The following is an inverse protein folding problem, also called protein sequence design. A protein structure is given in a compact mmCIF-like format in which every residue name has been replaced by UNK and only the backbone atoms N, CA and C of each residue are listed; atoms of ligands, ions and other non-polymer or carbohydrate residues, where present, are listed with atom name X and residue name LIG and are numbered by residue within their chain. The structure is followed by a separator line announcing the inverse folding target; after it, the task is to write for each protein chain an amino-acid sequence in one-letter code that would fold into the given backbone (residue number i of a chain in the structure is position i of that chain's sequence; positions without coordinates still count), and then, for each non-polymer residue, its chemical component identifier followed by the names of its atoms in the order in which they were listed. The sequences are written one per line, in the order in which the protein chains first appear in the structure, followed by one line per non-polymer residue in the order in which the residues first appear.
data_IF_265218939888
#
_entry.id   IF_265218939888
#
_cell.length_a   1.000
_cell.length_b   1.000
_cell.length_c   1.000
_cell.angle_alpha   90.00
_cell.angle_beta   90.00
_cell.angle_gamma   90.00
#
_symmetry.space_group_name_H-M   'P 1'
#
loop_
_entity.id
_entity.type
_entity.pdbx_description
1 polymer ?
#
# COMPACT_ATOMS: atom_id res chain seq x y z
N UNK A 1 16.74 30.39 16.53
CA UNK A 1 16.62 29.08 16.08
C UNK A 1 16.98 27.72 16.99
N UNK A 2 18.06 27.56 17.93
CA UNK A 2 18.07 26.88 18.73
C UNK A 2 17.01 26.79 19.84
N UNK A 3 17.20 27.40 20.44
CA UNK A 3 16.50 28.20 21.85
C UNK A 3 14.87 27.67 20.84
N UNK A 4 14.25 27.90 20.13
CA UNK A 4 12.95 27.31 19.74
C UNK A 4 12.80 26.18 19.59
N UNK A 5 13.77 25.24 19.33
CA UNK A 5 13.79 23.86 18.59
C UNK A 5 13.43 23.49 20.06
N UNK A 6 14.66 23.53 21.06
CA UNK A 6 14.40 22.67 22.24
C UNK A 6 13.40 22.43 22.76
N UNK A 7 12.20 23.43 22.64
CA UNK A 7 11.11 24.01 23.36
C UNK A 7 10.27 23.43 22.82
N UNK A 8 9.89 22.88 21.54
CA UNK A 8 9.29 21.78 20.44
C UNK A 8 9.26 20.59 20.90
N UNK A 9 10.74 20.40 21.21
CA UNK A 9 10.71 18.57 21.15
C UNK A 9 10.84 18.40 22.77
N UNK A 10 10.73 19.18 24.02
CA UNK A 10 10.20 19.12 25.39
C UNK A 10 9.03 19.26 25.22
N UNK A 11 8.38 19.90 24.37
CA UNK A 11 6.43 19.68 24.14
C UNK A 11 6.25 18.23 23.78
N UNK A 12 6.81 18.13 22.89
CA UNK A 12 6.50 16.38 22.10
C UNK A 12 6.83 15.05 22.80
N UNK A 13 7.90 14.88 23.89
CA UNK A 13 8.16 14.75 24.73
C UNK A 13 7.07 14.34 25.80
N UNK A 14 6.66 15.88 26.24
CA UNK A 14 5.61 15.65 27.43
C UNK A 14 4.16 15.17 27.08
N UNK A 15 3.80 15.26 25.86
CA UNK A 15 2.30 15.04 25.09
C UNK A 15 2.62 13.68 25.15
N UNK A 16 3.41 13.02 24.70
CA UNK A 16 3.82 11.44 24.79
C UNK A 16 3.94 11.13 26.05
N UNK A 17 4.50 11.41 27.32
CA UNK A 17 4.04 11.21 28.37
C UNK A 17 3.11 11.29 29.15
N UNK A 18 2.52 12.30 28.91
CA UNK A 18 0.90 12.34 29.63
C UNK A 18 -0.15 11.82 28.62
N UNK A 19 -0.37 10.92 27.25
CA UNK A 19 -0.87 9.96 27.06
C UNK A 19 -0.12 8.48 27.56
N UNK A 20 1.06 8.07 27.67
CA UNK A 20 1.35 7.34 28.65
C UNK A 20 0.70 7.22 29.85
N UNK A 21 0.80 8.07 30.81
CA UNK A 21 -0.12 8.32 32.35
C UNK A 21 -1.27 8.05 32.36
N UNK A 22 -1.92 9.11 30.94
CA UNK A 22 -3.42 8.47 30.87
C UNK A 22 -3.87 7.05 30.80
N UNK A 23 -2.61 6.32 29.82
CA UNK A 23 -3.08 4.93 29.62
C UNK A 23 -2.60 3.82 30.49
N UNK A 24 -2.22 4.43 32.12
CA UNK A 24 -1.62 3.76 33.02
C UNK A 24 -2.49 2.57 33.43
N UNK A 25 -3.86 3.07 34.06
CA UNK A 25 -4.67 2.43 34.63
C UNK A 25 -5.21 1.53 33.44
N UNK A 26 -5.69 1.57 32.10
CA UNK A 26 -6.03 0.61 31.05
C UNK A 26 -5.14 -0.26 31.16
N UNK A 27 -3.56 0.30 31.23
CA UNK A 27 -2.01 -1.07 30.68
C UNK A 27 -2.25 -2.20 32.04
N UNK A 28 -2.64 -1.62 32.97
CA UNK A 28 -2.65 -2.33 34.40
C UNK A 28 -3.52 -3.87 34.06
N UNK A 29 -4.74 -3.65 33.62
CA UNK A 29 -5.41 -4.96 33.59
C UNK A 29 -5.60 -5.75 32.14
N UNK A 30 -4.65 -4.94 31.12
CA UNK A 30 -4.16 -6.02 29.92
C UNK A 30 -3.36 -6.73 30.08
N UNK A 31 -3.40 -7.96 29.77
CA UNK A 31 -2.48 -9.55 29.63
C UNK A 31 -0.71 -8.17 28.68
N UNK A 32 0.23 -9.23 29.05
CA UNK A 32 2.01 -9.09 28.41
C UNK A 32 1.65 -8.68 27.09
N UNK A 33 1.13 -9.27 26.00
CA UNK A 33 1.32 -9.40 24.97
C UNK A 33 0.31 -8.27 24.61
N UNK A 34 -0.30 -8.00 24.80
CA UNK A 34 -1.94 -6.71 24.45
C UNK A 34 -1.52 -5.40 24.98
N UNK A 35 -0.54 -5.21 26.27
CA UNK A 35 0.32 -4.52 26.74
C UNK A 35 1.32 -3.90 26.37
N UNK A 36 2.24 -4.76 25.85
CA UNK A 36 3.31 -4.25 24.46
C UNK A 36 2.65 -3.95 23.55
N UNK A 37 1.89 -4.29 23.41
CA UNK A 37 1.65 -3.80 21.71
C UNK A 37 0.80 -2.74 21.66
N UNK A 38 0.04 -2.41 22.89
CA UNK A 38 -0.65 -1.03 22.89
C UNK A 38 0.04 -0.10 23.13
N UNK A 39 1.11 -0.38 23.53
CA UNK A 39 2.34 1.38 24.54
C UNK A 39 3.33 0.87 22.85
N UNK A 40 3.01 0.28 22.16
CA UNK A 40 3.97 0.52 20.92
C UNK A 40 3.27 1.41 19.99
N UNK A 41 1.90 0.95 20.18
CA UNK A 41 0.93 2.19 19.44
C UNK A 41 1.09 3.77 19.96
N UNK A 42 0.54 3.71 20.87
CA UNK A 42 0.96 4.76 22.02
C UNK A 42 2.40 5.51 21.48
N UNK A 43 3.65 4.83 21.47
CA UNK A 43 4.60 5.60 20.90
C UNK A 43 4.72 5.95 19.35
N UNK A 44 4.03 5.24 18.78
CA UNK A 44 3.58 5.64 17.31
C UNK A 44 2.93 6.65 16.66
N UNK A 45 1.89 7.48 17.82
CA UNK A 45 1.07 8.13 17.73
C UNK A 45 1.47 9.51 16.99
N UNK A 46 2.89 10.16 16.87
CA UNK A 46 3.47 11.33 16.36
C UNK A 46 3.23 10.78 14.86
N UNK A 47 3.46 9.88 14.08
CA UNK A 47 3.52 9.49 12.87
C UNK A 47 2.05 9.77 12.59
N UNK A 48 1.49 9.11 13.34
CA UNK A 48 0.31 8.89 12.62
C UNK A 48 -0.47 10.05 12.90
N UNK A 49 -0.74 11.33 13.80
CA UNK A 49 -1.14 12.24 14.21
C UNK A 49 -0.28 13.54 12.93
N UNK A 50 0.56 13.03 13.27
CA UNK A 50 1.41 14.00 11.91
C UNK A 50 1.08 13.94 10.81
N UNK A 51 0.90 12.42 9.97
CA UNK A 51 -0.10 12.36 8.81
C UNK A 51 -1.63 12.57 8.60
N UNK A 52 -2.27 12.88 10.00
CA UNK A 52 -3.65 13.33 9.92
C UNK A 52 -3.41 14.98 9.70
N UNK A 53 -2.76 15.47 10.77
CA UNK A 53 -2.27 17.00 10.43
C UNK A 53 -1.86 17.29 8.77
N UNK A 54 -0.96 16.52 8.25
CA UNK A 54 -0.46 16.90 6.84
C UNK A 54 -1.79 16.57 5.80
N UNK A 55 -2.66 15.50 5.94
CA UNK A 55 -4.00 15.83 5.45
C UNK A 55 -4.81 16.69 5.42
N UNK A 56 -5.25 17.29 6.33
CA UNK A 56 -5.74 18.12 6.30
C UNK A 56 -5.27 19.66 6.24
N UNK A 57 -3.76 20.18 6.23
CA UNK A 57 -2.83 20.91 6.07
C UNK A 57 -2.85 21.48 4.53
N UNK A 58 -2.67 20.24 3.75
CA UNK A 58 -2.61 19.68 2.44
C UNK A 58 -4.08 19.98 1.50
N UNK A 59 -4.88 19.27 2.09
CA UNK A 59 -6.37 19.34 1.66
C UNK A 59 -6.87 20.46 1.61
N UNK A 60 -6.66 21.45 2.65
CA UNK A 60 -7.07 23.01 2.26
C UNK A 60 -6.27 23.57 1.16
N UNK A 61 -4.95 23.23 1.17
CA UNK A 61 -4.24 24.02 0.09
C UNK A 61 -4.56 23.41 -1.54
N UNK A 62 -4.81 22.32 -1.37
CA UNK A 62 -5.20 21.91 -2.31
C UNK A 62 -6.15 22.29 -3.08
N UNK A 63 -7.49 22.88 -1.88
CA UNK A 63 -9.21 22.92 -2.63
C UNK A 63 -9.89 21.80 -2.63
N UNK A 64 -9.58 20.31 -2.23
CA UNK A 64 -10.44 19.38 -2.64
C UNK A 64 -11.40 19.88 -1.44
N UNK A 65 -12.80 19.09 -2.47
CA UNK A 65 -14.54 19.48 -1.87
C UNK A 65 -14.23 18.12 -0.96
N UNK A 66 -13.70 16.92 -0.98
CA UNK A 66 -14.40 16.01 -0.17
C UNK A 66 -12.80 15.22 -0.06
N UNK A 67 -12.73 14.69 1.26
CA UNK A 67 -11.48 13.20 1.24
C UNK A 67 -12.45 11.83 1.26
N UNK A 68 -11.52 10.78 0.26
CA UNK A 68 -11.93 9.41 0.75
C UNK A 68 -10.69 8.39 1.20
N UNK A 69 -10.57 8.05 2.26
CA UNK A 69 -9.53 6.90 2.78
C UNK A 69 -10.22 5.83 2.28
N UNK A 70 -8.92 5.05 1.50
CA UNK A 70 -9.43 3.60 1.15
C UNK A 70 -9.42 2.68 1.93
N UNK A 71 -10.01 1.74 1.91
CA UNK A 71 -10.26 0.48 2.92
C UNK A 71 -9.21 -0.13 3.43
N UNK A 72 -9.35 -1.21 3.55
CA UNK A 72 -7.76 -1.60 4.48
C UNK A 72 -7.11 -1.06 4.90
N UNK A 73 -5.84 0.13 4.89
CA UNK A 73 -5.09 0.62 5.72
C UNK A 73 -5.77 1.77 5.51
N UNK A 74 -6.66 2.49 5.00
CA UNK A 74 -7.31 3.70 4.92
C UNK A 74 -7.96 3.85 6.71
N UNK A 75 -8.67 2.68 6.67
CA UNK A 75 -9.77 3.02 7.85
C UNK A 75 -9.33 3.53 8.91
N UNK A 76 -8.14 2.70 9.81
CA UNK A 76 -7.27 3.11 10.73
C UNK A 76 -7.25 4.93 10.55
N UNK A 77 -6.47 5.45 9.32
CA UNK A 77 -6.32 6.78 9.00
C UNK A 77 -7.55 7.43 9.18
N UNK A 78 -9.07 7.17 8.70
CA UNK A 78 -9.75 8.06 9.08
C UNK A 78 -10.24 7.83 10.05
N UNK A 79 -10.23 6.81 10.99
CA UNK A 79 -10.46 6.97 12.80
C UNK A 79 -9.50 7.75 13.48
N UNK A 80 -8.05 7.93 12.94
CA UNK A 80 -7.33 8.66 13.76
C UNK A 80 -7.59 10.42 12.59
N UNK A 81 -8.08 10.32 11.67
CA UNK A 81 -8.17 12.36 11.11
C UNK A 81 -9.40 12.26 11.85
N UNK A 82 -10.39 11.41 12.46
CA UNK A 82 -12.37 11.63 13.28
C UNK A 82 -11.88 12.37 14.33
N UNK A 83 -10.51 11.52 15.54
CA UNK A 83 -10.11 11.78 16.25
C UNK A 83 -9.14 12.93 16.36
N UNK A 84 -8.58 13.54 15.68
CA UNK A 84 -7.77 14.99 15.59
C UNK A 84 -8.26 16.02 15.39
N UNK A 85 -9.57 15.57 14.13
CA UNK A 85 -10.42 16.74 13.92
C UNK A 85 -12.19 16.36 14.13
N UNK A 86 -12.59 16.60 15.62
CA UNK A 86 -13.93 15.99 15.82
C UNK A 86 -15.06 17.32 15.63
N UNK A 87 -15.00 17.80 14.18
CA UNK A 87 -15.37 19.14 13.97
C UNK A 87 -15.05 20.63 14.34
N UNK A 88 -13.39 19.82 14.62
CA UNK A 88 -12.17 21.46 14.88
C UNK A 88 -12.47 22.25 13.47
N UNK A 89 -11.60 23.73 14.03
CA UNK A 89 -11.14 24.00 13.05
C UNK A 89 -9.94 24.14 12.80
N UNK A 90 -8.89 23.91 11.25
CA UNK A 90 -7.58 23.93 11.22
C UNK A 90 -7.09 25.63 10.95
N UNK A 91 -6.96 26.39 11.75
CA UNK A 91 -6.74 27.82 11.34
C UNK A 91 -8.31 28.68 11.47
N UNK A 92 -8.05 29.22 9.96
CA UNK A 92 -9.59 29.70 9.32
C UNK A 92 -10.62 28.97 8.50
N UNK A 93 -9.65 27.58 8.40
CA UNK A 93 -10.50 26.22 7.41
C UNK A 93 -10.60 25.40 8.21
N UNK A 94 -11.78 24.60 7.85
CA UNK A 94 -12.37 23.22 8.31
C UNK A 94 -11.81 22.35 7.20
N UNK A 95 -11.11 21.19 7.70
CA UNK A 95 -10.81 20.32 6.58
C UNK A 95 -12.39 19.15 6.28
N UNK A 96 -12.17 19.16 4.51
CA UNK A 96 -13.43 18.47 3.96
C UNK A 96 -13.98 17.63 4.52
N UNK A 97 -15.04 17.47 4.37
CA UNK A 97 -15.88 16.11 5.06
C UNK A 97 -14.87 14.64 4.26
N UNK A 98 -14.42 13.57 5.30
CA UNK A 98 -14.15 12.72 5.04
C UNK A 98 -15.32 11.38 5.34
N UNK A 99 -14.58 10.07 3.94
CA UNK A 99 -15.41 9.00 3.81
C UNK A 99 -14.84 7.70 3.83
N UNK A 100 -15.12 7.13 4.05
CA UNK A 100 -14.20 5.35 3.49
C UNK A 100 -14.84 5.38 2.58
N UNK A 101 -14.02 4.31 0.79
CA UNK A 101 -14.64 4.24 0.04
C UNK A 101 -13.55 2.87 -0.45
N UNK A 102 -14.62 2.09 -0.18
CA UNK A 102 -14.55 0.45 -0.79
C UNK A 102 -13.55 0.44 -1.88
N UNK A 103 -12.33 0.43 -2.14
CA UNK A 103 -11.36 -0.22 -3.19
C UNK A 103 -10.64 -1.15 -3.14
N UNK A 104 -10.16 -1.52 -4.22
CA UNK A 104 -8.67 -2.05 -3.99
C UNK A 104 -7.87 -2.00 -5.32
N UNK A 105 -6.58 -2.22 -5.54
CA UNK A 105 -6.14 -2.22 -7.26
C UNK A 105 -6.64 -3.39 -8.07
N UNK A 106 -7.08 -4.29 -7.44
CA UNK A 106 -7.95 -5.57 -8.23
C UNK A 106 -9.31 -4.79 -8.62
N UNK A 107 -10.03 -4.33 -7.86
CA UNK A 107 -11.61 -3.95 -8.00
C UNK A 107 -11.49 -2.99 -8.83
N UNK A 108 -10.61 -1.63 -8.84
CA UNK A 108 -10.30 -0.84 -10.05
C UNK A 108 -9.58 -0.85 -11.92
N UNK A 109 -8.62 -1.89 -11.73
CA UNK A 109 -7.63 -2.03 -12.39
C UNK A 109 -8.24 -2.51 -14.07
N UNK A 110 -9.16 -3.73 -14.00
CA UNK A 110 -9.98 -4.11 -15.33
C UNK A 110 -10.98 -2.53 -15.92
N UNK A 111 -11.91 -2.20 -14.37
CA UNK A 111 -12.96 -1.20 -14.93
C UNK A 111 -12.03 0.18 -15.44
N UNK A 112 -10.69 0.31 -14.89
CA UNK A 112 -10.20 1.19 -15.73
C UNK A 112 -9.19 1.03 -17.18
N UNK A 113 -9.31 0.21 -17.64
CA UNK A 113 -8.85 -0.28 -18.92
C UNK A 113 -9.50 0.86 -19.70
N UNK A 114 -8.62 1.49 -20.65
CA UNK A 114 -9.51 2.25 -21.97
C UNK A 114 -9.44 1.39 -22.91
N UNK A 115 -8.35 0.12 -22.88
CA UNK A 115 -8.60 -0.57 -24.53
C UNK A 115 -7.90 -2.07 -24.18
N UNK A 116 -8.03 -3.18 -24.85
CA UNK A 116 -6.97 -3.98 -24.25
C UNK A 116 -6.09 -4.09 -25.64
N UNK A 117 -4.95 -3.73 -25.14
CA UNK A 117 -3.57 -3.68 -25.55
C UNK A 117 -2.31 -3.99 -24.70
N UNK A 118 -1.49 -4.23 -25.09
CA UNK A 118 0.11 -4.43 -24.39
C UNK A 118 0.34 -3.37 -23.64
N UNK A 119 -0.18 -2.34 -24.49
CA UNK A 119 0.25 -0.81 -23.82
C UNK A 119 -0.31 -0.50 -22.53
N UNK A 120 -1.73 -0.91 -22.03
CA UNK A 120 -2.28 -0.93 -21.07
C UNK A 120 -1.91 -2.08 -20.08
N UNK A 121 -1.49 -2.88 -20.59
CA UNK A 121 -1.18 -3.78 -19.54
C UNK A 121 0.13 -3.87 -19.04
N UNK A 122 1.18 -2.69 -19.57
CA UNK A 122 2.01 -2.01 -18.72
C UNK A 122 1.72 -1.82 -18.05
N UNK A 123 0.66 -1.05 -17.33
CA UNK A 123 0.49 -0.59 -15.96
C UNK A 123 0.95 -1.98 -14.84
N UNK A 124 0.03 -3.38 -15.48
CA UNK A 124 0.73 -4.50 -14.43
C UNK A 124 2.00 -4.77 -14.52
N UNK A 125 2.26 -5.13 -16.12
CA UNK A 125 3.45 -5.48 -15.89
C UNK A 125 4.80 -4.80 -16.10
N UNK A 126 4.65 -3.58 -15.73
CA UNK A 126 6.03 -2.53 -15.10
C UNK A 126 6.53 -2.99 -13.98
N UNK A 127 4.98 -3.63 -12.53
CA UNK A 127 5.65 -4.68 -11.95
C UNK A 127 6.28 -5.81 -11.56
N UNK A 128 4.92 -6.71 -12.13
CA UNK A 128 5.58 -7.77 -12.75
C UNK A 128 5.87 -8.25 -13.99
N UNK A 129 7.34 -7.82 -14.20
CA UNK A 129 7.68 -8.31 -15.42
C UNK A 129 7.75 -9.86 -15.49
N UNK A 130 7.35 -10.86 -14.71
CA UNK A 130 7.17 -12.02 -14.90
C UNK A 130 5.39 -12.68 -15.09
N UNK A 131 4.95 -12.79 -15.76
CA UNK A 131 3.47 -13.59 -15.45
C UNK A 131 3.05 -14.35 -16.78
N UNK A 132 2.48 -15.38 -15.89
CA UNK A 132 1.26 -16.12 -16.51
C UNK A 132 0.08 -15.89 -17.24
N UNK A 133 -0.53 -15.90 -18.06
CA UNK A 133 -1.66 -15.81 -18.59
C UNK A 133 -3.14 -16.34 -17.63
N UNK A 134 -2.76 -17.37 -16.83
CA UNK A 134 -3.25 -17.93 -15.53
C UNK A 134 -3.38 -16.30 -14.63
N UNK A 135 -2.48 -16.33 -14.39
CA UNK A 135 -2.37 -14.77 -12.93
C UNK A 135 -3.14 -13.58 -13.85
N UNK A 136 -2.79 -13.24 -15.41
CA UNK A 136 -3.74 -12.63 -15.90
C UNK A 136 -4.83 -12.01 -15.40
N UNK A 137 -5.44 -13.60 -16.05
CA UNK A 137 -6.62 -13.59 -16.36
C UNK A 137 -7.15 -12.81 -14.49
N UNK A 138 -6.91 -13.81 -13.65
CA UNK A 138 -6.93 -13.51 -12.19
C UNK A 138 -7.03 -11.58 -11.68
N UNK A 139 -5.99 -11.47 -12.48
CA UNK A 139 -5.54 -9.84 -11.92
C UNK A 139 -6.81 -9.25 -12.92
N UNK A 140 -7.10 -9.60 -13.72
CA UNK A 140 -8.78 -9.18 -14.77
C UNK A 140 -10.00 -9.18 -14.16
N UNK A 141 -10.20 -10.31 -12.92
CA UNK A 141 -11.44 -11.17 -12.37
C UNK A 141 -11.75 -11.52 -13.56
N UNK A 142 -11.24 -12.73 -14.20
CA UNK A 142 -11.45 -13.78 -15.13
C UNK A 142 -11.61 -14.85 -14.81
N UNK A 143 -12.07 -15.84 -14.84
CA UNK A 143 -12.08 -17.44 -14.94
C UNK A 143 -11.17 -17.77 -15.93
N UNK A 144 -9.73 -18.20 -15.33
CA UNK A 144 -8.48 -18.85 -16.23
C UNK A 144 -9.23 -19.90 -17.26
N UNK A 145 -9.78 -20.74 -16.85
CA UNK A 145 -10.66 -21.46 -18.01
C UNK A 145 -10.97 -21.05 -18.93
N UNK A 146 -11.67 -19.70 -18.74
CA UNK A 146 -12.42 -19.11 -19.97
C UNK A 146 -11.10 -18.57 -21.30
N UNK A 147 -10.07 -18.63 -20.78
CA UNK A 147 -8.47 -18.01 -21.55
C UNK A 147 -8.59 -19.51 -22.16
N UNK A 148 -8.12 -20.41 -22.09
CA UNK A 148 -7.81 -21.59 -21.76
C UNK A 148 -7.57 -21.90 -23.63
N UNK A 149 -8.50 -21.76 -24.40
CA UNK A 149 -8.85 -22.30 -25.53
C UNK A 149 -8.19 -21.09 -26.65
N UNK A 150 -8.45 -20.20 -26.29
CA UNK A 150 -7.47 -18.94 -27.00
C UNK A 150 -6.19 -18.75 -27.09
N UNK A 151 -5.69 -19.09 -25.61
CA UNK A 151 -3.86 -19.38 -24.98
C UNK A 151 -3.62 -20.68 -26.12
N UNK A 152 -4.34 -21.86 -26.09
CA UNK A 152 -4.06 -22.98 -26.36
C UNK A 152 -3.24 -22.85 -28.43
N UNK A 153 -4.34 -22.18 -28.95
CA UNK A 153 -3.95 -21.87 -30.23
C UNK A 153 -3.02 -20.95 -30.15
N UNK A 154 -2.56 -20.51 -29.74
CA UNK A 154 -1.50 -19.31 -30.15
C UNK A 154 -0.04 -20.34 -28.99
N UNK A 155 -0.25 -21.55 -28.70
CA UNK A 155 1.07 -22.46 -28.17
C UNK A 155 1.11 -21.88 -26.30
N UNK A 156 0.18 -21.18 -25.96
CA UNK A 156 0.60 -20.79 -24.77
C UNK A 156 -0.69 -21.58 -23.66
N UNK A 157 0.22 -22.13 -22.53
CA UNK A 157 -0.36 -22.72 -21.80
C UNK A 157 -1.10 -21.83 -20.73
N UNK A 158 -1.98 -21.73 -19.74
CA UNK A 158 -2.46 -20.89 -19.11
C UNK A 158 -0.89 -20.62 -17.63
N UNK A 159 -0.67 -21.78 -17.01
CA UNK A 159 0.62 -21.83 -16.06
C UNK A 159 1.76 -21.33 -16.41
N UNK A 160 1.86 -21.36 -17.77
CA UNK A 160 3.23 -20.81 -18.65
C UNK A 160 3.67 -19.66 -17.92
N UNK A 161 4.98 -19.48 -17.51
CA UNK A 161 5.60 -17.94 -16.72
C UNK A 161 6.36 -17.33 -17.61
N UNK A 162 5.96 -16.45 -18.65
CA UNK A 162 6.49 -15.51 -19.57
C UNK A 162 6.71 -14.73 -18.93
N UNK A 163 8.02 -14.40 -19.59
CA UNK A 163 9.26 -13.49 -18.90
C UNK A 163 9.21 -11.91 -20.72
N UNK A 164 8.74 -10.98 -19.64
CA UNK A 164 8.25 -9.88 -20.73
C UNK A 164 7.46 -10.03 -21.32
N UNK A 165 5.55 -10.55 -20.93
CA UNK A 165 4.80 -10.80 -22.22
C UNK A 165 4.64 -10.06 -22.67
N UNK A 166 4.74 -8.37 -22.78
CA UNK A 166 5.29 -7.27 -23.82
C UNK A 166 5.93 -7.70 -25.07
N UNK A 167 7.04 -9.00 -25.15
CA UNK A 167 7.60 -8.87 -25.92
C UNK A 167 7.57 -10.04 -26.81
N UNK A 168 6.65 -10.82 -25.80
CA UNK A 168 6.34 -12.57 -26.62
C UNK A 168 5.47 -12.32 -27.77
N UNK A 169 6.22 -12.74 -28.95
CA UNK A 169 4.93 -12.68 -30.33
C UNK A 169 3.65 -13.59 -30.13
N UNK A 170 3.86 -14.70 -29.60
CA UNK A 170 2.25 -15.58 -28.75
C UNK A 170 1.45 -14.46 -28.40
N UNK A 171 1.87 -14.03 -27.07
CA UNK A 171 1.10 -12.93 -26.77
C UNK A 171 0.66 -11.83 -27.43
N UNK A 172 1.28 -11.19 -28.32
CA UNK A 172 1.47 -10.17 -29.21
C UNK A 172 0.18 -10.60 -30.20
N UNK A 173 -0.09 -11.84 -30.84
CA UNK A 173 -0.84 -12.85 -31.51
C UNK A 173 -2.33 -12.91 -30.45
N UNK A 174 -2.00 -13.32 -29.04
CA UNK A 174 -3.02 -13.53 -28.48
C UNK A 174 -3.95 -12.22 -28.37
N UNK A 175 -3.25 -11.35 -27.75
CA UNK A 175 -4.13 -9.91 -28.10
C UNK A 175 -4.74 -9.63 -29.34
N UNK A 176 -3.93 -9.97 -30.42
CA UNK A 176 -5.03 -9.94 -31.94
C UNK A 176 -6.22 -10.99 -31.91
N UNK A 177 -6.17 -11.59 -31.21
CA UNK A 177 -7.11 -13.01 -31.33
C UNK A 177 -8.75 -12.09 -30.59
N UNK A 178 -9.92 -12.45 -31.69
CA UNK A 178 -11.12 -12.30 -31.43
C UNK A 178 -11.88 -12.58 -30.79
N UNK A 179 -11.91 -13.78 -30.17
CA UNK A 179 -12.52 -14.95 -28.71
C UNK A 179 -11.88 -14.20 -27.85
N UNK A 180 -10.39 -13.75 -27.79
CA UNK A 180 -9.60 -13.40 -26.42
C UNK A 180 -10.29 -11.77 -26.19
N UNK A 181 -10.26 -11.07 -27.32
CA UNK A 181 -10.71 -9.46 -27.08
C UNK A 181 -12.63 -9.88 -27.10
N UNK A 182 -12.78 -10.44 -27.16
CA UNK A 182 -14.58 -10.75 -26.94
C UNK A 182 -14.89 -10.95 -25.47
N UNK A 183 -14.42 -11.80 -24.94
CA UNK A 183 -13.86 -12.19 -23.62
C UNK A 183 -13.56 -11.30 -22.76
N UNK A 184 -12.18 -10.90 -23.14
CA UNK A 184 -11.88 -9.69 -21.88
C UNK A 184 -12.89 -8.16 -22.60
N UNK A 185 -13.21 -8.13 -23.57
CA UNK A 185 -13.67 -6.43 -23.68
C UNK A 185 -15.34 -6.85 -22.83
N UNK A 186 -16.09 -7.65 -22.61
CA UNK A 186 -16.96 -7.60 -22.11
C UNK A 186 -16.99 -7.62 -20.67
N UNK A 187 -16.01 -8.36 -20.04
CA UNK A 187 -15.87 -8.26 -18.91
C UNK A 187 -15.44 -6.81 -18.82
N UNK A 188 -14.46 -6.40 -19.02
CA UNK A 188 -14.31 -5.11 -19.01
C UNK A 188 -14.91 -3.99 -19.07
N UNK A 189 -16.34 -3.81 -19.95
CA UNK A 189 -17.57 -2.94 -19.73
C UNK A 189 -18.09 -3.24 -18.47
N UNK A 190 -18.55 -5.06 -18.33
CA UNK A 190 -19.16 -5.17 -17.00
C UNK A 190 -18.57 -5.02 -15.63
N UNK A 191 -17.51 -4.34 -15.58
CA UNK A 191 -16.51 -4.37 -14.28
C UNK A 191 -16.80 -2.61 -14.27
N UNK A 192 -16.39 -2.02 -15.07
CA UNK A 192 -16.87 -0.56 -15.61
C UNK A 192 -18.26 -0.36 -15.12
N UNK A 193 -19.27 -0.48 -15.44
CA UNK A 193 -19.94 -0.46 -14.89
C UNK A 193 -21.25 -0.45 -13.85
N UNK A 194 -20.06 -1.76 -13.25
CA UNK A 194 -20.40 -1.97 -12.04
C UNK A 194 -19.30 -1.29 -11.17
N UNK A 195 -18.32 -0.79 -11.28
CA UNK A 195 -17.49 0.37 -10.60
C UNK A 195 -17.93 1.13 -10.82
N UNK A 196 -19.43 2.14 -11.61
CA UNK A 196 -19.69 3.65 -11.85
C UNK A 196 -20.79 3.27 -10.51
N UNK A 197 -21.81 2.60 -10.75
CA UNK A 197 -22.81 2.46 -10.30
C UNK A 197 -22.58 2.31 -8.59
N UNK A 198 -21.10 1.37 -8.22
CA UNK A 198 -21.19 1.76 -7.10
C UNK A 198 -20.65 2.93 -6.60
N UNK A 199 -19.27 3.58 -7.52
CA UNK A 199 -18.45 4.73 -6.74
C UNK A 199 -19.22 5.72 -7.06
N UNK A 200 -20.51 6.04 -7.93
CA UNK A 200 -21.38 7.26 -7.74
C UNK A 200 -22.04 6.85 -6.68
N UNK A 201 -22.91 6.16 -6.35
CA UNK A 201 -23.67 5.61 -5.23
C UNK A 201 -22.80 6.28 -3.51
N UNK A 202 -21.51 6.32 -3.65
CA UNK A 202 -20.90 6.93 -2.64
C UNK A 202 -19.97 8.58 -2.92
N UNK A 203 -21.31 8.92 -3.70
CA UNK A 203 -20.77 10.08 -4.67
C UNK A 203 -19.82 11.26 -5.08
N UNK A 204 -18.93 9.78 -5.40
CA UNK A 204 -17.51 9.71 -6.90
C UNK A 204 -18.25 10.05 -8.39
N UNK A 205 -18.60 11.37 -8.80
CA UNK A 205 -19.21 11.23 -10.42
C UNK A 205 -18.05 12.00 -10.81
N UNK A 206 -18.35 11.86 -12.47
CA UNK A 206 -17.14 12.75 -13.23
C UNK A 206 -17.88 14.08 -13.43
N UNK A 207 -18.02 14.90 -12.13
CA UNK A 207 -18.35 16.38 -12.27
C UNK A 207 -17.02 17.40 -12.68
N UNK A 208 -15.93 17.19 -12.52
CA UNK A 208 -14.87 17.93 -12.46
C UNK A 208 -14.29 18.26 -10.97
N UNK A 209 -15.05 17.67 -10.10
CA UNK A 209 -14.85 17.81 -9.00
C UNK A 209 -13.10 17.25 -9.08
N UNK A 210 -12.82 18.12 -7.92
CA UNK A 210 -11.22 18.39 -7.16
C UNK A 210 -11.19 17.03 -5.92
N UNK A 211 -11.13 15.76 -5.48
CA UNK A 211 -11.35 14.88 -4.94
C UNK A 211 -9.93 14.39 -4.50
N UNK A 212 -10.03 14.42 -2.97
CA UNK A 212 -8.94 13.76 -1.90
C UNK A 212 -9.06 12.39 -1.89
N UNK A 213 -8.06 12.00 -1.73
CA UNK A 213 -7.71 10.56 -1.62
C UNK A 213 -6.49 10.14 -0.56
N UNK A 214 -6.69 9.30 0.00
CA UNK A 214 -5.93 9.22 1.37
C UNK A 214 -6.01 7.03 1.03
N UNK A 215 -4.68 7.33 1.06
CA UNK A 215 -4.10 5.51 1.05
C UNK A 215 -2.37 5.46 1.72
N UNK A 216 -2.38 4.51 1.98
CA UNK A 216 -0.65 3.84 2.27
C UNK A 216 -0.41 3.55 0.87
N UNK A 217 -0.98 3.43 0.06
CA UNK A 217 -0.53 2.44 -1.22
C UNK A 217 0.94 2.90 -1.91
N UNK A 218 2.07 2.50 -1.95
CA UNK A 218 3.36 3.05 -1.82
C UNK A 218 3.75 3.39 -3.27
N UNK A 219 2.77 3.71 -4.46
CA UNK A 219 2.86 4.42 -5.74
C UNK A 219 1.54 4.85 -6.18
N UNK A 220 0.39 5.59 -5.63
CA UNK A 220 -0.85 5.70 -5.88
C UNK A 220 -1.75 4.90 -7.07
N UNK A 221 -1.41 3.68 -7.54
CA UNK A 221 -2.36 3.17 -8.50
C UNK A 221 -3.51 2.88 -8.51
N UNK A 222 -4.15 3.05 -7.45
CA UNK A 222 -5.63 2.84 -7.23
C UNK A 222 -5.68 4.28 -7.55
N UNK A 223 -5.42 5.47 -7.11
CA UNK A 223 -5.39 6.82 -7.90
C UNK A 223 -5.39 6.80 -9.75
N UNK A 224 -4.32 6.14 -9.87
CA UNK A 224 -4.55 6.38 -11.25
C UNK A 224 -5.57 5.48 -12.13
N UNK A 225 -5.78 4.73 -11.39
CA UNK A 225 -7.14 3.80 -12.28
C UNK A 225 -8.72 4.48 -11.71
N UNK A 226 -8.39 5.33 -10.80
CA UNK A 226 -9.88 6.00 -10.93
C UNK A 226 -9.66 7.56 -11.69
N UNK A 227 -8.67 8.01 -11.53
CA UNK A 227 -8.08 9.43 -12.61
C UNK A 227 -8.51 8.88 -14.23
N UNK A 228 -8.50 7.77 -14.12
CA UNK A 228 -8.82 6.82 -15.82
C UNK A 228 -10.21 6.49 -15.68
N UNK A 229 -10.91 6.34 -14.42
CA UNK A 229 -12.45 6.39 -14.74
C UNK A 229 -13.09 7.68 -14.93
N UNK A 230 -12.67 8.70 -14.03
CA UNK A 230 -13.56 10.29 -14.08
C UNK A 230 -12.02 10.80 -14.74
N UNK A 231 -12.06 10.61 -16.10
CA UNK A 231 -11.06 12.12 -16.46
C UNK A 231 -11.39 13.76 -16.13
N UNK A 232 -12.90 14.01 -15.79
CA UNK A 232 -12.60 15.25 -15.86
C UNK A 232 -12.36 15.66 -14.68
N UNK A 233 -12.76 14.80 -13.43
CA UNK A 233 -11.84 15.17 -12.22
C UNK A 233 -10.96 15.58 -11.84
N UNK A 234 -10.60 16.17 -11.25
CA UNK A 234 -9.47 16.23 -10.25
C UNK A 234 -9.07 15.37 -9.21
N UNK A 235 -7.52 14.48 -9.26
CA UNK A 235 -7.30 13.77 -7.83
C UNK A 235 -6.05 14.17 -6.99
N UNK A 236 -6.41 14.06 -6.09
CA UNK A 236 -5.29 14.66 -5.25
C UNK A 236 -5.16 13.28 -4.06
N UNK A 237 -3.88 12.91 -4.00
CA UNK A 237 -3.40 11.82 -3.29
C UNK A 237 -2.62 12.27 -1.75
N UNK A 238 -2.93 12.07 -0.73
CA UNK A 238 -2.07 12.34 0.11
C UNK A 238 -1.89 10.64 0.95
N UNK A 239 -0.58 10.69 0.81
CA UNK A 239 0.32 9.34 1.15
C UNK A 239 1.03 9.42 2.37
N UNK A 240 1.22 8.35 3.11
CA UNK A 240 2.34 8.05 4.23
C UNK A 240 3.94 8.29 3.45
N UNK A 241 3.80 7.73 2.35
CA UNK A 241 5.40 7.30 1.54
C UNK A 241 5.15 7.06 0.05
N UNK A 242 5.72 7.35 -0.80
CA UNK A 242 5.73 7.46 -2.13
C UNK A 242 6.99 6.53 -2.56
N UNK A 243 7.13 5.89 -3.49
CA UNK A 243 8.45 5.13 -4.38
C UNK A 243 8.06 5.50 -5.35
N UNK A 244 9.04 5.57 -5.76
CA UNK A 244 9.16 6.24 -7.35
C UNK A 244 7.96 5.62 -8.27
N UNK A 245 7.27 6.29 -9.29
CA UNK A 245 6.39 5.91 -10.30
C UNK A 245 7.07 4.51 -10.82
N UNK A 246 6.45 3.86 -11.41
CA UNK A 246 6.70 2.81 -12.66
C UNK A 246 5.77 2.96 -14.03
N UNK A 247 5.22 3.87 -13.92
CA UNK A 247 3.98 4.13 -14.96
C UNK A 247 3.71 5.45 -15.10
N UNK A 248 3.69 5.98 -16.28
CA UNK A 248 3.03 7.27 -16.86
C UNK A 248 2.02 7.39 -15.69
N UNK A 249 1.94 8.66 -15.01
CA UNK A 249 0.81 9.06 -13.99
C UNK A 249 -0.44 9.80 -15.31
N UNK A 250 -1.59 9.47 -14.39
CA UNK A 250 -2.43 10.44 -15.24
C UNK A 250 -1.90 11.86 -15.52
N UNK A 251 -2.75 12.93 -16.05
CA UNK A 251 -2.77 14.42 -15.97
C UNK A 251 -3.21 14.95 -14.95
N UNK A 252 -4.70 14.16 -14.40
CA UNK A 252 -5.46 14.62 -13.91
C UNK A 252 -5.21 14.59 -12.21
N UNK A 253 -4.01 13.75 -11.98
CA UNK A 253 -3.59 13.23 -10.64
C UNK A 253 -2.26 14.31 -10.23
N UNK A 254 -2.80 14.88 -8.92
CA UNK A 254 -1.52 15.30 -8.16
C UNK A 254 -1.24 14.42 -6.95
N UNK A 255 0.15 13.90 -6.37
CA UNK A 255 0.69 12.91 -5.35
C UNK A 255 1.16 13.77 -4.30
N UNK A 256 0.89 13.90 -3.24
CA UNK A 256 2.05 14.02 -2.19
C UNK A 256 2.61 12.51 -1.06
N UNK A 257 3.34 13.53 -0.41
CA UNK A 257 3.80 12.22 0.49
C UNK A 257 3.81 13.32 1.99
N UNK A 258 3.76 12.38 3.09
CA UNK A 258 4.44 13.03 4.43
C UNK A 258 5.71 12.52 4.57
N UNK A 259 5.52 11.54 4.83
CA UNK A 259 7.24 10.48 5.06
C UNK A 259 8.04 11.20 3.57
N UNK A 260 8.53 9.62 3.59
CA UNK A 260 9.57 9.58 2.08
C UNK A 260 8.78 10.00 0.79
N UNK A 261 9.49 11.00 0.22
CA UNK A 261 9.26 10.61 -1.81
C UNK A 261 9.82 10.69 -2.17
N UNK A 262 10.11 9.33 -2.71
CA UNK A 262 11.62 9.18 -3.71
C UNK A 262 11.51 9.14 -4.84
N UNK A 263 10.33 10.14 -5.47
CA UNK A 263 9.60 10.84 -7.01
C UNK A 263 10.58 12.27 -6.51
N UNK A 264 10.79 12.67 -5.39
CA UNK A 264 11.29 14.39 -4.52
C UNK A 264 12.44 13.96 -4.61
N UNK A 265 13.20 13.31 -3.77
CA UNK A 265 14.06 13.12 -3.16
C UNK A 265 14.45 11.87 -2.78
N UNK A 266 16.05 11.77 -2.13
CA UNK A 266 16.13 10.87 -0.89
C UNK A 266 16.25 10.27 0.19
N UNK A 267 15.65 11.70 0.72
CA UNK A 267 15.12 11.79 2.23
C UNK A 267 14.47 10.40 2.80
N UNK A 268 14.65 9.86 4.06
CA UNK A 268 14.01 8.79 4.87
C UNK A 268 13.76 7.98 3.73
N UNK A 269 13.88 7.89 2.58
CA UNK A 269 13.90 6.39 1.20
C UNK A 269 14.08 5.24 2.04
N UNK A 270 14.88 5.33 2.73
CA UNK A 270 15.21 3.55 3.40
C UNK A 270 13.98 3.23 4.08
N UNK A 271 13.14 3.90 4.61
CA UNK A 271 11.94 3.63 5.30
C UNK A 271 10.90 3.01 4.25
N UNK A 272 11.31 3.36 2.87
CA UNK A 272 10.31 2.27 1.61
C UNK A 272 11.18 0.88 1.36
N UNK A 273 12.02 0.52 1.98
CA UNK A 273 12.48 -0.69 1.92
C UNK A 273 11.90 -1.91 2.43
N UNK A 274 11.04 -1.58 3.71
CA UNK A 274 10.00 -2.53 4.29
C UNK A 274 8.80 -1.99 4.70
N UNK A 275 8.09 -2.02 3.83
CA UNK A 275 6.78 -1.23 4.12
C UNK A 275 5.27 -2.15 4.28
N UNK A 276 5.93 -3.68 4.11
CA UNK A 276 4.59 -4.57 4.52
C UNK A 276 4.09 -4.68 5.77
N UNK A 277 5.46 -4.22 6.88
CA UNK A 277 4.83 -4.06 8.55
C UNK A 277 3.93 -3.01 8.71
N UNK A 278 3.77 -1.82 7.90
CA UNK A 278 3.49 -0.62 7.80
C UNK A 278 1.81 -1.31 7.65
N UNK A 279 2.15 -1.83 6.04
CA UNK A 279 0.60 -2.25 5.68
C UNK A 279 -0.08 -3.31 6.70
N UNK A 280 0.51 -4.08 7.46
CA UNK A 280 0.17 -5.06 8.32
C UNK A 280 -0.40 -4.12 9.47
N UNK A 281 0.14 -3.47 10.22
CA UNK A 281 -0.21 -2.75 10.91
C UNK A 281 -1.56 -1.76 11.26
N UNK A 282 -1.27 -1.41 9.90
CA UNK A 282 -2.15 -0.73 9.44
C UNK A 282 -3.86 -1.22 8.92
N UNK A 283 -3.27 -2.39 8.92
CA UNK A 283 -4.84 -3.20 8.01
C UNK A 283 -6.12 -3.39 9.03
N UNK A 284 -6.83 -3.53 7.88
CA UNK A 284 -9.02 -3.96 8.92
C UNK A 284 -8.91 -5.12 8.89
N UNK A 285 -9.82 -5.54 9.56
CA UNK A 285 -10.49 -7.43 9.51
C UNK A 285 -11.75 -7.15 8.25
N UNK A 286 -11.49 -6.06 7.50
CA UNK A 286 -12.81 -6.60 6.81
C UNK A 286 -12.25 -7.22 4.92
N UNK A 287 -11.03 -7.33 5.19
CA UNK A 287 -10.70 -7.43 3.89
C UNK A 287 -10.65 -6.98 2.79
N UNK A 288 -9.97 -7.22 1.32
CA UNK A 288 -10.26 -6.72 0.30
C UNK A 288 -11.10 -6.85 -0.20
N UNK A 289 -11.20 -5.59 -1.02
CA UNK A 289 -12.31 -5.40 -2.23
C UNK A 289 -11.77 -6.17 -3.51
N UNK A 290 -12.88 -7.05 -3.93
CA UNK A 290 -12.71 -7.67 -5.10
C UNK A 290 -12.94 -7.54 -6.80
N UNK A 291 -14.02 -6.57 -6.29
CA UNK A 291 -14.73 -6.06 -7.18
C UNK A 291 -16.14 -5.60 -7.15
N UNK A 292 -17.22 -4.93 -7.89
CA UNK A 292 -18.63 -4.41 -7.59
C UNK A 292 -19.23 -5.15 -7.39
N UNK A 293 -20.30 -5.05 -7.34
CA UNK A 293 -22.03 -5.17 -7.82
C UNK A 293 -23.01 -5.21 -7.01
N UNK A 294 -24.36 -5.81 -6.95
CA UNK A 294 -25.27 -5.34 -6.54
C UNK A 294 -25.57 -6.51 -5.26
N UNK A 295 -26.09 -5.73 -3.93
CA UNK A 295 -26.69 -6.64 -2.74
C UNK A 295 -27.98 -7.34 -3.51
N UNK A 296 -29.01 -7.96 -2.66
CA UNK A 296 -29.67 -8.61 -2.10
C UNK A 296 -31.00 -7.38 -2.82
N UNK A 297 -30.83 -6.30 -2.19
CA UNK A 297 -31.81 -5.33 -2.69
C UNK A 297 -31.86 -4.52 -3.18
N UNK A 298 -30.58 -4.69 -4.35
CA UNK A 298 -30.57 -4.25 -5.62
C UNK A 298 -29.60 -2.89 -5.38
N UNK A 299 -28.84 -2.76 -4.60
CA UNK A 299 -28.14 -1.15 -4.49
C UNK A 299 -26.80 -1.77 -4.37
N UNK A 300 -25.80 -0.97 -5.10
CA UNK A 300 -24.82 -0.98 -5.65
C UNK A 300 -23.48 -1.55 -4.04
N UNK A 301 -23.14 -2.90 -4.26
CA UNK A 301 -22.00 -2.89 -3.36
C UNK A 301 -20.75 -3.30 -3.85
N UNK A 302 -19.73 -3.41 -2.77
CA UNK A 302 -18.70 -3.96 -2.53
C UNK A 302 -18.18 -5.17 -2.61
N UNK A 303 -17.65 -6.01 -3.62
CA UNK A 303 -18.02 -7.52 -3.02
C UNK A 303 -15.81 -7.69 -2.32
N UNK A 304 -16.39 -8.30 -1.06
CA UNK A 304 -14.85 -8.39 -0.58
C UNK A 304 -14.48 -9.62 0.03
N UNK A 305 -13.56 -10.31 0.15
CA UNK A 305 -12.61 -11.10 0.58
C UNK A 305 -11.83 -11.22 1.84
N UNK A 306 -12.38 -12.09 2.78
CA UNK A 306 -11.78 -11.71 4.28
C UNK A 306 -10.92 -13.12 4.44
N UNK A 307 -9.69 -12.80 4.91
CA UNK A 307 -8.80 -14.17 4.56
C UNK A 307 -9.01 -14.47 6.51
N UNK A 308 -9.47 -15.37 7.18
CA UNK A 308 -9.64 -15.95 8.33
C UNK A 308 -8.42 -15.69 9.27
N UNK A 309 -7.13 -15.84 8.30
CA UNK A 309 -6.37 -15.83 9.15
C UNK A 309 -5.58 -14.19 9.03
N UNK A 310 -5.58 -13.33 8.48
CA UNK A 310 -5.67 -11.90 8.53
C UNK A 310 -6.38 -11.56 9.39
N UNK A 311 -7.86 -11.82 9.57
CA UNK A 311 -8.26 -11.38 10.60
C UNK A 311 -8.18 -11.63 12.27
N UNK A 312 -7.70 -12.85 12.17
CA UNK A 312 -7.01 -14.02 13.67
C UNK A 312 -5.64 -12.40 14.21
N UNK A 313 -5.03 -12.55 12.93
CA UNK A 313 -4.05 -11.50 13.37
C UNK A 313 -4.28 -10.60 13.95
N UNK A 314 -5.20 -9.69 13.20
CA UNK A 314 -5.84 -8.26 13.09
C UNK A 314 -6.45 -8.45 15.32
N UNK A 315 -6.95 -9.43 15.32
CA UNK A 315 -7.64 -9.39 16.79
C UNK A 315 -6.45 -9.79 17.99
N UNK A 316 -5.58 -10.15 17.18
CA UNK A 316 -4.78 -10.78 18.52
C UNK A 316 -3.71 -9.76 18.39
N UNK A 317 -3.47 -8.80 17.71
CA UNK A 317 -2.50 -7.80 17.80
C UNK A 317 -2.69 -6.51 16.81
N UNK A 318 -2.87 -6.49 15.76
CA UNK A 318 -2.92 -5.25 15.16
C UNK A 318 -4.09 -4.14 15.02
N UNK A 319 -5.19 -4.73 15.98
CA UNK A 319 -6.22 -4.16 16.90
C UNK A 319 -5.45 -3.24 18.27
N UNK A 320 -4.89 -4.19 19.19
CA UNK A 320 -4.26 -3.31 19.92
C UNK A 320 -3.23 -2.19 19.57
N UNK A 321 -2.51 -2.39 18.59
CA UNK A 321 -0.91 -1.23 18.54
C UNK A 321 -2.38 -0.08 18.13
N UNK A 322 -3.29 -0.49 16.87
CA UNK A 322 -4.40 0.56 16.61
C UNK A 322 -4.65 1.38 17.67
N UNK A 323 -5.67 1.06 18.81
CA UNK A 323 -6.28 1.45 19.73
C UNK A 323 -4.94 1.84 20.50
N UNK A 324 -3.87 2.13 20.66
CA UNK A 324 -2.74 2.73 21.32
C UNK A 324 -2.54 3.85 20.47
N UNK A 325 -2.31 3.74 19.37
CA UNK A 325 -2.22 4.98 18.37
C UNK A 325 -3.74 5.54 18.45
N UNK A 326 -4.75 5.36 18.61
CA UNK A 326 -6.15 6.01 18.71
C UNK A 326 -5.90 6.77 19.98
N UNK A 327 -5.75 6.41 21.31
CA UNK A 327 -5.65 6.64 22.50
C UNK A 327 -4.78 7.77 22.45
N UNK A 328 -3.11 7.61 21.93
CA UNK A 328 -2.49 8.94 22.24
C UNK A 328 -2.64 9.86 21.20
N UNK A 329 -3.43 9.65 19.64
CA UNK A 329 -4.06 10.65 18.86
C UNK A 329 -4.89 11.99 19.67
N UNK A 330 -5.58 11.25 20.17
CA UNK A 330 -6.77 12.07 20.82
C UNK A 330 -6.42 12.78 21.89
N UNK A 331 -5.75 12.00 22.28
CA UNK A 331 -4.78 12.97 24.10
C UNK A 331 -3.97 14.12 22.76
N UNK A 332 -3.41 13.44 22.03
CA UNK A 332 -2.53 14.65 21.63
C UNK A 332 -3.80 16.02 20.23
N UNK A 333 -4.97 15.50 20.08
CA UNK A 333 -5.68 16.32 19.72
C UNK A 333 -5.72 17.78 20.40
N UNK A 334 -6.02 17.66 22.01
CA UNK A 334 -6.27 18.47 22.69
C UNK A 334 -5.43 19.59 23.09
N UNK A 335 -4.16 19.37 22.66
CA UNK A 335 -2.36 20.22 22.39
C UNK A 335 -2.70 20.86 21.27
N UNK A 336 -3.61 20.24 20.21
CA UNK A 336 -3.15 20.53 19.12
C UNK A 336 -3.38 22.17 18.65
N UNK A 337 -4.87 22.80 19.26
CA UNK A 337 -5.04 24.08 19.00
C UNK A 337 -4.44 25.17 19.58
N UNK A 338 -4.01 24.89 21.46
CA UNK A 338 -3.56 25.10 22.43
C UNK A 338 -1.91 26.09 21.69
N UNK A 339 -1.32 24.70 21.43
CA UNK A 339 0.30 24.74 20.65
C UNK A 339 0.55 24.78 19.05
N UNK A 340 -0.54 25.27 18.31
CA UNK A 340 -0.99 25.58 17.08
C UNK A 340 0.53 24.25 16.52
N UNK A 341 0.54 23.33 16.79
CA UNK A 341 1.31 21.94 16.20
C UNK A 341 0.91 21.83 14.64
N UNK A 342 1.82 21.75 13.71
CA UNK A 342 1.77 21.86 12.13
C UNK A 342 2.67 20.29 11.65
N UNK A 343 2.06 19.54 10.97
CA UNK A 343 2.90 18.63 10.45
C UNK A 343 4.00 18.43 9.95
N UNK A 344 4.89 19.84 9.26
CA UNK A 344 5.83 19.47 9.29
C UNK A 344 6.65 20.06 10.26
N UNK A 345 6.62 20.08 11.74
CA UNK A 345 7.41 19.67 13.22
C UNK A 345 7.62 18.41 13.14
N UNK A 346 6.52 18.19 12.44
CA UNK A 346 6.40 16.37 13.88
C UNK A 346 7.11 15.05 12.28
N UNK A 347 7.41 16.01 11.37
CA UNK A 347 8.20 15.13 10.42
C UNK A 347 9.09 14.42 10.99
N UNK A 348 10.17 14.74 11.73
CA UNK A 348 11.09 14.03 11.66
C UNK A 348 10.80 13.01 12.58
N UNK A 349 10.64 13.16 13.70
CA UNK A 349 9.39 12.27 14.84
C UNK A 349 9.07 11.11 14.39
N UNK A 350 7.73 11.40 13.35
CA UNK A 350 7.42 10.70 12.60
C UNK A 350 8.26 9.71 12.04
N UNK A 351 9.32 9.94 10.79
CA UNK A 351 9.89 8.93 10.02
C UNK A 351 11.11 8.49 11.35
N UNK A 352 11.35 9.47 12.58
CA UNK A 352 12.02 8.08 13.11
C UNK A 352 10.87 6.94 14.18
N UNK A 353 9.72 7.76 14.26
CA UNK A 353 8.60 6.14 14.51
C UNK A 353 8.42 5.42 13.86
N UNK A 354 8.48 5.73 12.46
CA UNK A 354 8.48 4.66 11.21
C UNK A 354 9.45 3.51 11.27
N UNK A 355 11.09 4.60 11.77
CA UNK A 355 12.19 3.49 11.08
C UNK A 355 12.28 2.74 12.50
N UNK A 356 12.11 3.12 13.91
CA UNK A 356 11.76 2.11 15.20
C UNK A 356 10.68 1.05 14.93
N UNK A 357 9.60 1.04 14.63
CA UNK A 357 8.13 -0.16 13.66
C UNK A 357 9.01 -1.05 13.01
N UNK A 358 10.10 -0.67 11.87
CA UNK A 358 10.50 -0.83 10.88
C UNK A 358 11.90 -2.02 11.16
N UNK A 359 12.77 -1.26 11.71
CA UNK A 359 14.53 -1.47 11.86
C UNK A 359 14.47 -2.19 12.80
N UNK A 360 13.83 -2.55 13.92
CA UNK A 360 14.02 -2.81 15.43
C UNK A 360 12.89 -3.56 15.81
N UNK A 361 11.54 -4.03 15.35
CA UNK A 361 10.19 -4.66 15.89
C UNK A 361 9.93 -5.58 17.02
N UNK A 362 9.58 -4.99 18.10
CA UNK A 362 9.05 -5.48 19.17
C UNK A 362 8.27 -6.85 18.76
N UNK A 363 9.45 -7.94 19.28
CA UNK A 363 9.09 -9.57 19.21
C UNK A 363 7.41 -10.18 18.54
N UNK A 364 6.48 -9.17 19.14
CA UNK A 364 5.11 -9.54 19.17
C UNK A 364 4.69 -9.37 17.47
N UNK A 365 5.39 -8.14 17.05
CA UNK A 365 5.07 -7.42 15.60
C UNK A 365 5.59 -8.55 14.57
N UNK A 366 7.40 -8.72 15.04
CA UNK A 366 7.59 -9.73 13.92
C UNK A 366 6.69 -11.02 14.03
N UNK A 367 6.40 -11.43 15.29
CA UNK A 367 5.91 -12.93 15.08
C UNK A 367 4.16 -13.26 14.71
N UNK A 368 3.88 -11.97 14.58
CA UNK A 368 2.32 -11.53 13.90
C UNK A 368 2.37 -11.48 11.99
N UNK A 369 3.41 -10.57 12.18
CA UNK A 369 4.03 -10.70 10.90
C UNK A 369 4.38 -12.01 9.88
N UNK A 370 5.18 -12.68 10.65
CA UNK A 370 5.46 -14.26 10.49
C UNK A 370 4.70 -15.19 10.14
N UNK A 371 2.98 -14.87 10.84
CA UNK A 371 1.82 -15.53 10.62
C UNK A 371 1.47 -14.96 9.80
N UNK A 372 1.05 -14.14 8.48
CA UNK A 372 0.31 -13.93 7.79
C UNK A 372 0.67 -14.36 6.52
N UNK A 373 -0.28 -15.09 5.85
CA UNK A 373 -0.83 -15.18 4.55
C UNK A 373 -0.71 -13.83 3.76
N UNK A 374 -0.33 -13.67 2.72
CA UNK A 374 -0.66 -12.58 1.72
C UNK A 374 -1.05 -12.40 0.51
N UNK A 375 -2.54 -11.90 0.41
CA UNK A 375 -3.16 -11.94 -1.33
C UNK A 375 -2.56 -10.93 -1.94
N UNK A 376 -1.47 -11.80 -2.72
CA UNK A 376 -1.16 -11.52 -3.75
C UNK A 376 -1.81 -11.84 -4.95
N UNK A 377 -3.19 -11.69 -5.75
CA UNK A 377 -3.96 -12.45 -6.64
C UNK A 377 -3.81 -11.27 -7.55
N UNK A 378 -3.29 -9.81 -7.74
CA UNK A 378 -2.87 -8.96 -8.11
C UNK A 378 -1.61 -9.15 -8.97
N UNK A 379 -1.49 -9.35 -9.97
CA UNK A 379 0.09 -9.61 -10.59
C UNK A 379 0.54 -11.29 -10.44
N UNK A 380 0.25 -11.87 -9.29
CA UNK A 380 0.38 -13.18 -9.26
C UNK A 380 0.19 -14.14 -9.51
N UNK A 381 -1.59 -13.77 -9.08
CA UNK A 381 -2.52 -14.98 -9.31
C UNK A 381 -2.91 -15.93 -8.14
N UNK A 382 -2.04 -16.45 -7.52
CA UNK A 382 -2.12 -16.81 -6.07
C UNK A 382 -1.64 -16.11 -4.79
N UNK A 383 -2.29 -16.96 -4.11
CA UNK A 383 -1.84 -16.57 -2.31
C UNK A 383 -0.50 -16.85 -2.61
N UNK A 384 0.07 -15.88 -1.95
CA UNK A 384 1.76 -15.98 -1.60
C UNK A 384 2.23 -16.58 -0.21
N UNK A 385 2.19 -17.67 -0.20
CA UNK A 385 2.79 -18.08 1.63
C UNK A 385 3.93 -16.97 1.59
N UNK A 386 4.14 -15.97 2.31
CA UNK A 386 5.57 -15.64 3.05
C UNK A 386 6.66 -16.41 3.90
N UNK A 387 5.84 -17.59 4.31
CA UNK A 387 6.79 -18.68 5.19
C UNK A 387 7.59 -19.19 4.21
N UNK A 388 7.22 -19.25 2.92
CA UNK A 388 8.02 -19.73 1.70
C UNK A 388 9.02 -19.29 1.35
N UNK A 389 10.48 -19.59 1.77
CA UNK A 389 11.88 -19.33 1.52
C UNK A 389 12.57 -20.12 0.80
N UNK A 390 13.31 -19.32 -0.33
CA UNK A 390 14.08 -20.19 -0.91
C UNK A 390 15.35 -20.93 -0.47
N UNK A 391 15.58 -22.43 -0.54
CA UNK A 391 16.51 -23.46 -0.05
C UNK A 391 17.79 -23.21 -0.14
N UNK A 392 18.86 -23.10 1.04
CA UNK A 392 20.38 -22.48 0.64
C UNK A 392 21.13 -22.85 -0.72
N UNK A 393 20.66 -24.30 -1.18
CA UNK A 393 20.81 -24.70 -2.72
C UNK A 393 20.10 -23.99 -3.51
N UNK A 394 19.14 -23.89 -3.64
CA UNK A 394 18.13 -23.09 -5.00
C UNK A 394 19.02 -21.61 -5.01
N UNK A 395 18.99 -21.28 -3.71
CA UNK A 395 19.83 -19.15 -3.75
C UNK A 395 21.46 -19.76 -4.45
N UNK A 396 21.85 -20.68 -4.16
CA UNK A 396 23.24 -20.66 -5.03
C UNK A 396 23.10 -21.09 -6.57
N UNK A 397 22.23 -22.36 -6.51
CA UNK A 397 21.95 -22.62 -8.08
C UNK A 397 21.39 -21.27 -8.75
N UNK A 398 20.57 -20.43 -8.43
CA UNK A 398 20.46 -18.86 -9.14
C UNK A 398 21.53 -18.20 -9.35
N UNK A 399 22.75 -18.81 -9.33
CA UNK A 399 24.05 -18.03 -9.63
C UNK A 399 24.22 -18.93 -11.27
N UNK A 400 23.67 -19.92 -11.60
CA UNK A 400 23.59 -20.67 -12.77
C UNK A 400 22.58 -20.76 -13.67
N UNK A 401 21.33 -20.93 -12.84
CA UNK A 401 20.19 -21.27 -13.06
C UNK A 401 19.27 -20.09 -13.94
N UNK A 402 18.74 -19.61 -14.99
CA UNK A 402 17.98 -18.57 -14.72
C UNK A 402 16.60 -19.14 -14.07
N UNK A 403 15.97 -19.91 -13.97
CA UNK A 403 14.79 -20.17 -13.78
C UNK A 403 14.95 -19.85 -11.78
N UNK A 404 15.80 -20.50 -11.36
CA UNK A 404 15.70 -20.64 -9.75
C UNK A 404 16.34 -19.01 -9.13
N UNK A 405 17.17 -18.60 -10.06
CA UNK A 405 17.89 -17.17 -10.27
C UNK A 405 16.05 -15.80 -10.00
N UNK A 406 15.35 -16.52 -10.51
CA UNK A 406 13.98 -15.84 -10.46
C UNK A 406 13.11 -16.37 -9.54
N UNK A 407 12.98 -17.15 -8.72
CA UNK A 407 12.29 -17.11 -7.67
C UNK A 407 13.59 -16.73 -6.28
N UNK A 408 14.39 -16.87 -6.65
CA UNK A 408 15.05 -16.19 -5.55
C UNK A 408 14.99 -14.00 -5.70
N UNK A 409 14.55 -13.60 -6.79
CA UNK A 409 14.49 -12.46 -7.51
C UNK A 409 13.40 -12.08 -6.88
N UNK A 410 12.24 -12.62 -7.07
CA UNK A 410 10.67 -12.74 -7.29
C UNK A 410 10.42 -12.89 -5.26
N UNK A 411 11.16 -13.66 -4.68
CA UNK A 411 11.24 -13.32 -3.04
C UNK A 411 11.44 -12.59 -2.70
N UNK A 412 12.90 -12.03 -3.14
CA UNK A 412 13.56 -10.73 -3.00
C UNK A 412 12.84 -9.61 -2.74
N UNK A 413 11.96 -9.05 -4.15
CA UNK A 413 11.17 -8.12 -4.25
C UNK A 413 10.16 -8.55 -3.33
N UNK A 414 9.53 -9.57 -2.96
CA UNK A 414 8.26 -9.95 -2.23
C UNK A 414 8.33 -9.65 -0.53
N UNK A 415 9.66 -9.99 -0.28
CA UNK A 415 9.84 -10.41 1.55
C UNK A 415 11.50 -8.69 1.48
N UNK A 416 10.94 -7.82 2.27
CA UNK A 416 12.05 -6.66 1.73
C UNK A 416 11.86 -6.55 3.14
N UNK A 417 11.40 -7.48 3.97
CA UNK A 417 12.28 -7.15 5.37
C UNK A 417 13.17 -7.92 6.24
N UNK A 418 14.64 -7.68 6.49
CA UNK A 418 15.28 -7.99 6.93
C UNK A 418 15.13 -8.83 8.20
N UNK A 419 14.91 -7.07 9.23
CA UNK A 419 14.78 -7.44 10.70
C UNK A 419 13.90 -8.76 10.96
N UNK A 420 12.64 -8.88 10.28
CA UNK A 420 11.62 -9.62 10.63
C UNK A 420 12.16 -11.10 10.46
N UNK A 421 13.36 -11.53 9.59
CA UNK A 421 14.06 -12.88 9.24
C UNK A 421 14.75 -13.13 10.61
N UNK A 422 15.61 -12.09 11.29
CA UNK A 422 16.15 -12.45 12.63
C UNK A 422 15.33 -13.76 13.23
N UNK A 423 14.14 -12.91 13.14
CA UNK A 423 13.42 -13.27 14.51
C UNK A 423 12.42 -14.61 14.19
N UNK A 424 12.82 -15.12 12.73
CA UNK A 424 12.14 -16.35 12.39
C UNK A 424 12.83 -17.72 12.98
N UNK A 425 11.87 -18.37 13.91
CA UNK A 425 11.98 -19.48 14.64
C UNK A 425 12.59 -20.69 14.19
N UNK A 426 12.15 -20.50 12.61
CA UNK A 426 11.59 -22.03 11.75
C UNK A 426 12.78 -22.06 11.13
N UNK A 427 13.74 -21.39 10.66
CA UNK A 427 15.05 -21.52 9.75
C UNK A 427 16.09 -21.47 10.83
N UNK A 428 17.05 -21.97 10.43
CA UNK A 428 18.67 -22.33 10.57
C UNK A 428 19.48 -20.75 10.73
N UNK A 429 20.35 -21.05 11.69
CA UNK A 429 21.16 -19.75 11.72
C UNK A 429 21.69 -19.07 10.61
N UNK A 430 22.15 -20.18 9.95
CA UNK A 430 23.06 -20.12 8.49
C UNK A 430 22.43 -19.68 7.50
N UNK A 431 21.03 -20.28 7.45
CA UNK A 431 20.04 -20.01 6.78
C UNK A 431 19.65 -18.42 6.62
N UNK A 432 19.08 -17.97 7.77
CA UNK A 432 18.64 -16.50 8.19
C UNK A 432 20.07 -15.25 7.37
N UNK A 433 21.52 -16.12 7.92
CA UNK A 433 22.40 -15.12 7.27
C UNK A 433 22.46 -15.06 6.20
N UNK A 434 22.59 -16.28 5.25
CA UNK A 434 22.46 -16.32 3.67
C UNK A 434 21.26 -14.90 3.08
N UNK A 435 19.69 -15.20 3.58
CA UNK A 435 18.74 -14.43 3.05
C UNK A 435 18.78 -13.09 3.91
N UNK A 436 19.69 -12.67 4.73
CA UNK A 436 19.38 -11.59 4.98
C UNK A 436 20.84 -10.57 4.25
N UNK A 437 21.64 -11.70 3.76
CA UNK A 437 23.07 -11.34 2.97
C UNK A 437 22.29 -10.43 1.66
N UNK A 438 21.49 -11.91 0.81
CA UNK A 438 21.18 -11.61 0.20
C UNK A 438 20.31 -10.10 -0.07
N UNK A 439 19.33 -10.00 0.80
CA UNK A 439 18.69 -8.88 1.06
C UNK A 439 18.87 -7.38 0.93
N UNK A 440 20.24 -7.67 2.11
CA UNK A 440 20.93 -6.70 1.93
C UNK A 440 22.10 -6.12 0.17
N UNK A 441 21.78 -6.86 -0.17
CA UNK A 441 22.56 -6.90 -1.14
C UNK A 441 22.30 -6.26 -2.59
N UNK A 442 20.92 -7.09 -2.47
CA UNK A 442 19.18 -6.52 -3.06
C UNK A 442 19.14 -4.65 -3.13
N UNK A 443 18.86 -4.63 -1.61
CA UNK A 443 18.74 -3.06 -1.04
C UNK A 443 19.83 -1.94 -1.65
N UNK A 444 21.35 -2.65 -1.27
CA UNK A 444 22.48 -1.87 -1.93
C UNK A 444 22.46 -1.36 -3.44
N UNK A 445 22.08 -2.48 -4.49
CA UNK A 445 22.09 -2.35 -5.63
C UNK A 445 20.67 -1.34 -5.76
N UNK A 446 19.41 -1.71 -5.48
CA UNK A 446 18.59 -0.49 -5.53
C UNK A 446 18.96 0.98 -5.14
N UNK A 447 19.51 1.02 -3.86
CA UNK A 447 19.89 2.44 -3.40
C UNK A 447 21.01 2.82 -4.40
N UNK A 448 21.98 1.99 -4.84
CA UNK A 448 22.88 2.93 -5.75
C UNK A 448 22.12 3.36 -7.26
N UNK A 449 21.32 2.38 -7.70
CA UNK A 449 20.47 2.60 -8.63
C UNK A 449 19.41 3.80 -8.49
N UNK A 450 19.21 3.97 -6.97
CA UNK A 450 18.23 5.25 -6.70
C UNK A 450 19.01 6.63 -6.70
N UNK A 451 20.09 6.65 -6.65
CA UNK A 451 21.51 7.42 -6.56
C UNK A 451 21.61 8.35 -7.57
N UNK A 452 21.88 7.29 -8.76
CA UNK A 452 22.39 7.26 -9.88
C UNK A 452 21.44 8.23 -11.13
N UNK A 453 19.99 7.71 -10.60
CA UNK A 453 19.31 7.89 -11.01
C UNK A 453 19.29 9.55 -10.50
N UNK A 454 19.03 9.81 -9.34
CA UNK A 454 18.81 11.12 -8.69
C UNK A 454 19.84 11.78 -9.55
N UNK A 455 21.31 11.58 -9.31
CA UNK A 455 22.43 12.66 -9.53
C UNK A 455 22.53 12.67 -11.12
N UNK A 456 21.76 11.69 -11.73
CA UNK A 456 22.50 11.59 -13.06
C UNK A 456 21.41 11.31 -13.89
N UNK A 457 20.05 12.15 -14.27
CA UNK A 457 19.24 11.83 -14.21
C UNK A 457 19.36 11.92 -16.44
N UNK A 458 20.02 10.90 -16.57
CA UNK A 458 20.42 11.12 -18.16
C UNK A 458 19.22 9.81 -19.19
N UNK A 459 18.91 10.61 -20.17
CA UNK A 459 18.66 10.15 -21.41
C UNK A 459 18.00 8.85 -21.70
N UNK A 460 17.25 8.16 -21.07
CA UNK A 460 16.29 6.74 -21.22
C UNK A 460 14.91 7.21 -21.33
N UNK A 461 14.25 8.59 -21.67
CA UNK A 461 12.87 8.32 -21.88
C UNK A 461 12.76 8.25 -23.25
N UNK A 462 13.73 7.82 -24.42
CA UNK A 462 13.69 7.26 -25.33
C UNK A 462 14.45 5.87 -25.98
N UNK A 463 13.70 4.87 -25.08
CA UNK A 463 14.32 3.64 -25.98
C UNK A 463 13.26 2.69 -24.64
N UNK A 464 11.71 1.75 -25.17
CA UNK A 464 11.72 0.77 -24.57
C UNK A 464 10.05 1.37 -23.95
#
# INVERSE_FOLDING_TARGET
MIIHCTDRQALFRRLDQEALEAAAGLLQVMGSTQRATFELGLRAAPLFFGYALFIAEQSLTDCVGRLFFFTREGELFHRVFARVFPGERLGHGSPPPAYILEVSRLATFSASLRSLSIKEMMRLWSLYSSQSMFALARSLGVEPAALEIACARHGIALEEGIIHPWQDERVKELFSDDEFKGILTDKIKADRSAALAYLESRGMVDDGSSIGIVDIGWRGTIQDNLALIFPCNRFVGYYLGLQRFLNVQPQNCLKHAYGPNANLGLGFTHLLDAVSPMEMLCSSPHGSVMGYGFDSDGRPSAKRLTEPSETAIYEDTVRHFQDGVLFACEHWAHAREHHKIRSAELRELACDAWGGLITKPKRQISEAYAKLNHNDVFGVGLFVDKRQVPSPIKILRGLISSRDRREVILYIKQTQWTSGLWHRRDLGLVHRAILVAILSTGRAYKRARMWVQHHWPDRHRLSG
#
